data_IF_741117422512
#
_entry.id   IF_741117422512
#
_cell.length_a   1.000
_cell.length_b   1.000
_cell.length_c   1.000
_cell.angle_alpha   90.00
_cell.angle_beta   90.00
_cell.angle_gamma   90.00
#
_symmetry.space_group_name_H-M   'P 1'
#
loop_
_entity.id
_entity.type
_entity.pdbx_description
1 polymer ?
#
# COMPACT_ATOMS: atom_id res chain seq x y z
N UNK A 1 59.92 51.83 26.70
CA UNK A 1 58.41 51.84 25.85
C UNK A 1 58.93 50.42 25.24
N UNK A 2 58.46 49.40 25.81
CA UNK A 2 58.77 47.64 25.17
C UNK A 2 57.28 47.88 24.34
N UNK A 3 57.26 47.67 23.18
CA UNK A 3 55.79 47.12 22.52
C UNK A 3 55.99 45.60 22.29
N UNK A 4 54.62 45.21 23.13
CA UNK A 4 54.31 43.63 22.66
C UNK A 4 53.26 43.21 21.71
N UNK A 5 54.19 42.70 20.84
CA UNK A 5 53.44 42.05 20.03
C UNK A 5 52.80 40.60 20.30
N UNK A 6 51.73 40.99 20.26
CA UNK A 6 50.74 39.59 20.09
C UNK A 6 50.39 38.87 18.96
N UNK A 7 51.03 37.67 18.67
CA UNK A 7 50.87 36.79 17.48
C UNK A 7 49.73 35.96 17.96
N UNK A 8 48.64 36.15 17.55
CA UNK A 8 47.69 35.34 16.90
C UNK A 8 47.58 34.08 16.22
N UNK A 9 47.65 33.19 16.57
CA UNK A 9 47.81 31.62 16.11
C UNK A 9 46.48 31.37 15.81
N UNK A 10 45.79 31.23 14.23
CA UNK A 10 44.63 30.93 13.95
C UNK A 10 44.56 29.33 13.91
N UNK A 11 44.37 28.59 14.75
CA UNK A 11 44.14 27.47 14.41
C UNK A 11 43.07 27.03 13.39
N UNK A 12 43.03 26.46 12.32
CA UNK A 12 42.33 26.06 11.39
C UNK A 12 41.44 24.61 11.71
N UNK A 13 40.98 24.25 12.24
CA UNK A 13 40.57 22.62 12.25
C UNK A 13 39.62 22.16 11.38
N UNK A 14 40.34 21.77 10.27
CA UNK A 14 39.78 20.57 9.22
C UNK A 14 38.95 20.06 9.53
N UNK A 15 37.86 20.22 9.77
CA UNK A 15 36.73 18.88 10.10
C UNK A 15 36.19 18.03 8.92
N UNK A 16 37.47 16.69 8.83
CA UNK A 16 36.91 16.17 7.68
C UNK A 16 35.65 15.08 8.26
N UNK A 17 34.31 15.80 7.77
CA UNK A 17 33.19 15.33 7.28
C UNK A 17 33.31 13.82 6.20
N UNK A 18 33.91 12.74 7.67
CA UNK A 18 33.31 11.61 6.27
C UNK A 18 31.83 11.45 5.92
N UNK A 19 31.71 11.75 4.92
CA UNK A 19 30.52 11.45 4.19
C UNK A 19 30.13 9.86 3.89
N UNK A 20 29.47 8.68 4.89
CA UNK A 20 29.84 7.56 4.86
C UNK A 20 28.17 7.42 4.36
N UNK A 21 28.62 6.97 2.77
CA UNK A 21 28.42 6.53 1.75
C UNK A 21 27.47 5.01 2.47
N UNK A 22 26.38 5.37 3.16
CA UNK A 22 25.74 3.78 3.32
C UNK A 22 24.93 3.44 2.19
N UNK A 23 25.76 2.63 1.21
CA UNK A 23 25.21 1.94 0.29
C UNK A 23 23.88 0.86 0.59
N UNK A 24 23.08 1.14 1.14
CA UNK A 24 21.85 0.61 1.67
C UNK A 24 22.36 -1.02 0.22
N UNK A 25 22.86 -1.92 1.23
CA UNK A 25 22.61 -3.82 0.58
C UNK A 25 21.26 -4.08 0.07
N UNK A 26 20.77 -3.59 -1.80
CA UNK A 26 20.17 -4.08 -2.58
C UNK A 26 19.49 -5.38 -1.70
N UNK A 27 18.55 -6.01 -1.58
CA UNK A 27 18.03 -7.39 -0.95
C UNK A 27 17.70 -8.41 -2.22
N UNK A 28 18.00 -9.43 -2.23
CA UNK A 28 18.23 -10.56 -2.78
C UNK A 28 16.69 -11.19 -3.24
N UNK A 29 16.11 -11.49 -4.01
CA UNK A 29 14.28 -11.77 -4.20
C UNK A 29 13.97 -12.96 -2.87
N UNK A 30 15.11 -13.73 -2.78
CA UNK A 30 14.84 -14.55 -1.70
C UNK A 30 14.70 -13.90 0.04
N UNK A 31 15.42 -12.91 -0.04
CA UNK A 31 15.51 -11.95 1.28
C UNK A 31 14.11 -11.68 1.11
N UNK A 32 13.25 -10.63 0.21
CA UNK A 32 12.15 -10.16 -0.08
C UNK A 32 11.28 -11.18 0.44
N UNK A 33 11.41 -12.65 -0.21
CA UNK A 33 10.18 -13.70 -0.33
C UNK A 33 10.07 -13.92 1.15
N UNK A 34 11.00 -13.75 1.73
CA UNK A 34 11.33 -13.97 3.59
C UNK A 34 10.71 -12.86 4.02
N UNK A 35 10.15 -11.90 3.57
CA UNK A 35 9.22 -10.64 4.54
C UNK A 35 8.07 -11.11 4.57
N UNK A 36 7.58 -11.69 3.21
CA UNK A 36 5.99 -12.56 3.83
C UNK A 36 6.12 -13.38 4.57
N UNK A 37 5.40 -13.52 5.75
CA UNK A 37 4.97 -14.64 6.90
C UNK A 37 3.29 -14.87 7.02
N UNK A 38 3.26 -15.89 7.24
CA UNK A 38 1.72 -16.67 7.68
C UNK A 38 0.80 -15.93 8.59
N UNK A 39 1.68 -15.42 9.59
CA UNK A 39 0.95 -14.60 10.65
C UNK A 39 0.47 -13.53 10.17
N UNK A 40 0.92 -12.67 9.53
CA UNK A 40 0.41 -11.42 8.82
C UNK A 40 -0.57 -11.69 7.95
N UNK A 41 -0.48 -12.34 7.02
CA UNK A 41 -1.39 -12.73 6.17
C UNK A 41 -2.56 -13.08 6.63
N UNK A 42 -2.09 -14.23 7.78
CA UNK A 42 -3.88 -14.31 8.58
C UNK A 42 -4.37 -13.11 9.03
N UNK A 43 -3.49 -12.54 9.99
CA UNK A 43 -3.81 -11.03 10.78
C UNK A 43 -4.77 -10.12 9.29
N UNK A 44 -4.29 -9.94 8.27
CA UNK A 44 -4.91 -9.33 7.12
C UNK A 44 -6.28 -9.66 6.43
N UNK A 45 -5.83 -11.33 6.73
CA UNK A 45 -7.27 -12.03 5.95
C UNK A 45 -8.37 -12.43 6.70
N UNK A 46 -7.99 -12.18 8.42
CA UNK A 46 -9.23 -12.61 9.22
C UNK A 46 -10.27 -10.75 9.48
N UNK A 47 -9.12 -9.89 9.25
CA UNK A 47 -9.74 -8.63 9.25
C UNK A 47 -10.66 -8.12 8.12
N UNK A 48 -10.01 -8.63 6.54
CA UNK A 48 -10.70 -8.58 5.64
C UNK A 48 -11.69 -9.45 5.22
N UNK A 49 -11.76 -10.32 5.71
CA UNK A 49 -13.07 -11.24 5.15
C UNK A 49 -13.75 -11.65 6.68
N UNK A 50 -13.57 -10.79 7.78
CA UNK A 50 -14.31 -10.73 8.89
C UNK A 50 -15.82 -10.37 8.66
N UNK A 51 -16.87 -10.31 9.28
CA UNK A 51 -17.98 -9.78 9.20
C UNK A 51 -18.46 -8.55 9.33
N UNK A 52 -17.12 -7.88 10.15
CA UNK A 52 -17.31 -6.03 10.01
C UNK A 52 -17.37 -6.13 8.38
N UNK A 53 -16.38 -6.46 7.97
CA UNK A 53 -16.46 -6.16 6.33
C UNK A 53 -17.97 -6.51 4.95
N UNK A 54 -18.79 -7.15 6.16
CA UNK A 54 -20.33 -6.99 5.25
C UNK A 54 -20.13 -7.90 4.04
N UNK A 55 -19.05 -9.02 3.71
CA UNK A 55 -19.10 -9.56 2.78
C UNK A 55 -19.03 -8.41 1.75
N UNK A 56 -18.69 -7.40 1.71
CA UNK A 56 -17.83 -6.54 0.28
C UNK A 56 -18.56 -6.92 -0.70
N UNK A 57 -19.78 -6.65 -0.78
CA UNK A 57 -20.79 -6.51 -2.06
C UNK A 57 -20.39 -5.42 -2.49
N UNK A 58 -20.34 -5.04 -4.37
CA UNK A 58 -20.03 -4.43 -5.12
C UNK A 58 -21.16 -3.25 -4.73
N UNK A 59 -20.74 -1.75 -4.45
CA UNK A 59 -21.27 -0.80 -4.18
C UNK A 59 -22.35 -0.90 -3.24
N UNK A 60 -21.98 -1.56 -1.94
CA UNK A 60 -22.61 -1.31 -0.98
C UNK A 60 -21.34 -0.89 0.27
N UNK A 61 -22.02 -1.05 1.77
CA UNK A 61 -21.24 0.00 2.35
C UNK A 61 -19.61 -1.04 3.12
N UNK A 62 -19.80 -2.71 2.76
CA UNK A 62 -18.65 -3.33 2.82
C UNK A 62 -17.76 -3.27 1.74
N UNK A 63 -17.87 -2.83 0.67
CA UNK A 63 -17.35 -2.97 -0.02
C UNK A 63 -16.36 -1.30 -0.73
N UNK A 64 -17.11 -0.29 0.19
CA UNK A 64 -16.51 1.26 0.83
C UNK A 64 -15.42 0.88 1.97
N UNK A 65 -15.82 -0.18 2.94
CA UNK A 65 -15.05 -0.07 3.88
C UNK A 65 -13.73 -0.85 3.53
N UNK A 66 -13.59 -2.32 2.43
CA UNK A 66 -12.85 -2.75 1.83
C UNK A 66 -11.57 -2.05 1.51
N UNK A 67 -12.19 -1.43 0.71
CA UNK A 67 -11.44 0.10 -0.95
C UNK A 67 -10.98 0.79 0.57
N UNK A 68 -11.64 1.52 1.72
CA UNK A 68 -10.68 2.20 2.39
C UNK A 68 -9.68 1.48 3.71
N UNK A 69 -9.97 0.19 3.93
CA UNK A 69 -8.59 -0.82 4.39
C UNK A 69 -7.40 -0.60 3.37
N UNK A 70 -7.57 -1.02 2.11
CA UNK A 70 -6.56 -1.40 0.98
C UNK A 70 -6.13 0.09 0.89
N UNK A 71 -6.57 1.36 0.55
CA UNK A 71 -5.82 2.68 1.04
C UNK A 71 -5.83 2.78 1.84
N UNK A 72 -5.95 2.82 3.07
CA UNK A 72 -4.48 3.03 4.37
C UNK A 72 -3.59 2.28 4.36
N UNK A 73 -4.04 0.77 4.09
CA UNK A 73 -3.22 -0.25 4.15
C UNK A 73 -1.65 0.37 2.76
N UNK A 74 -2.20 1.14 1.77
CA UNK A 74 -0.88 1.96 1.19
C UNK A 74 -0.75 3.01 1.17
N UNK A 75 -1.36 3.72 2.14
CA UNK A 75 -0.69 5.23 2.56
C UNK A 75 0.30 4.44 3.82
N UNK A 76 0.20 3.84 4.53
CA UNK A 76 0.78 3.21 5.92
C UNK A 76 1.94 2.72 5.03
N UNK A 77 2.36 1.85 4.37
CA UNK A 77 3.13 1.34 3.37
C UNK A 77 3.89 2.47 2.54
N UNK A 78 3.51 3.49 2.81
CA UNK A 78 4.27 4.55 1.31
C UNK A 78 4.10 4.28 0.09
N UNK A 79 3.54 3.62 -0.56
CA UNK A 79 3.06 3.43 -1.66
C UNK A 79 2.53 4.14 -2.38
N UNK A 80 2.70 4.79 -3.46
CA UNK A 80 2.56 5.96 -3.91
C UNK A 80 1.11 5.21 -5.08
N UNK A 81 0.00 6.75 -4.78
CA UNK A 81 -1.33 6.57 -5.93
C UNK A 81 -1.11 7.21 -6.78
N UNK A 82 -1.09 6.53 -8.12
CA UNK A 82 -0.95 6.93 -9.56
C UNK A 82 -2.21 8.08 -9.98
N UNK A 83 -2.92 8.65 -9.57
CA UNK A 83 -4.28 8.89 -9.56
C UNK A 83 -4.32 10.57 -9.34
N UNK A 84 -4.03 10.60 -7.60
CA UNK A 84 -4.00 11.44 -6.97
C UNK A 84 -3.19 11.60 -5.65
N UNK A 85 -2.94 12.80 -5.07
CA UNK A 85 -1.81 12.75 -3.67
C UNK A 85 -2.91 11.75 -2.57
N UNK A 86 -2.97 10.53 -1.66
CA UNK A 86 -3.92 10.25 -1.12
C UNK A 86 -5.04 9.71 -1.56
N UNK A 87 -5.46 9.67 -3.09
CA UNK A 87 -6.57 9.25 -3.53
C UNK A 87 -6.14 8.19 -4.20
N UNK A 88 -6.69 7.09 -3.80
CA UNK A 88 -6.34 5.45 -4.19
C UNK A 88 -7.33 5.07 -5.42
N UNK A 89 -8.50 5.61 -5.30
CA UNK A 89 -9.44 5.49 -6.16
C UNK A 89 -10.41 5.98 -7.66
N UNK A 90 -10.17 4.82 -8.34
CA UNK A 90 -10.60 4.81 -9.48
C UNK A 90 -11.65 4.57 -9.71
N UNK A 91 -12.88 5.40 -9.79
CA UNK A 91 -14.18 5.45 -9.85
C UNK A 91 -14.75 4.49 -10.99
N UNK A 92 -15.66 3.81 -10.66
CA UNK A 92 -16.81 3.10 -11.96
C UNK A 92 -18.12 3.34 -11.64
N UNK A 93 -18.82 4.11 -12.26
CA UNK A 93 -20.00 4.52 -12.40
C UNK A 93 -21.14 3.56 -12.24
N UNK A 94 -22.08 3.80 -11.76
CA UNK A 94 -23.46 2.27 -11.53
C UNK A 94 -24.05 2.11 -13.22
N UNK A 95 -23.95 2.53 -13.66
CA UNK A 95 -23.94 2.16 -15.17
C UNK A 95 -23.44 0.89 -15.77
N UNK A 96 -21.74 0.91 -15.20
CA UNK A 96 -21.01 -0.36 -16.44
C UNK A 96 -21.31 -1.32 -15.36
N UNK A 97 -22.25 -1.62 -14.43
CA UNK A 97 -23.06 -2.89 -13.38
C UNK A 97 -23.81 -3.30 -14.51
N UNK A 98 -24.94 -2.84 -15.70
CA UNK A 98 -25.92 -3.55 -15.83
C UNK A 98 -27.13 -3.75 -15.45
N UNK A 99 -27.04 -3.11 -13.92
CA UNK A 99 -28.07 -3.23 -12.69
C UNK A 99 -27.42 -4.11 -12.00
N UNK A 100 -26.36 -4.51 -11.71
CA UNK A 100 -25.70 -5.15 -10.74
C UNK A 100 -25.64 -3.91 -9.53
N UNK A 101 -24.67 -4.10 -8.59
CA UNK A 101 -24.37 -3.28 -7.70
C UNK A 101 -25.17 -2.59 -7.02
N UNK A 102 -26.60 -2.88 -6.54
CA UNK A 102 -28.06 -2.10 -6.48
C UNK A 102 -28.29 -0.75 -7.19
N UNK A 103 -27.57 -0.41 -8.04
CA UNK A 103 -27.23 0.91 -9.04
C UNK A 103 -26.22 1.76 -8.43
N UNK A 104 -25.57 1.09 -7.53
CA UNK A 104 -24.27 2.13 -7.24
C UNK A 104 -23.44 1.90 -7.16
N UNK A 105 -22.33 3.12 -7.59
CA UNK A 105 -20.64 3.25 -8.00
C UNK A 105 -20.06 2.15 -7.26
N UNK A 106 -19.11 2.38 -7.96
CA UNK A 106 -18.30 1.52 -7.04
C UNK A 106 -16.31 1.96 -7.71
N UNK A 107 -15.41 1.09 -6.95
CA UNK A 107 -14.33 1.85 -7.47
C UNK A 107 -12.97 0.88 -7.16
N UNK A 108 -12.07 0.72 -8.45
CA UNK A 108 -10.73 -0.01 -7.98
C UNK A 108 -9.73 0.73 -6.72
N UNK A 109 -9.23 0.05 -6.48
CA UNK A 109 -7.92 0.45 -5.58
C UNK A 109 -6.99 0.53 -6.44
N UNK A 110 -5.96 1.39 -6.46
CA UNK A 110 -4.88 1.73 -7.54
C UNK A 110 -3.43 2.04 -6.44
N UNK A 111 -2.43 1.21 -6.44
CA UNK A 111 -1.39 1.83 -5.65
C UNK A 111 0.03 1.45 -7.54
N UNK A 112 0.89 2.49 -7.17
CA UNK A 112 1.99 2.41 -8.26
C UNK A 112 3.20 2.51 -7.27
N UNK A 113 4.19 1.02 -7.91
CA UNK A 113 5.55 1.71 -7.84
C UNK A 113 6.30 1.94 -9.24
N UNK A 114 6.83 3.18 -8.73
CA UNK A 114 7.43 2.78 -10.33
C UNK A 114 8.88 2.29 -10.12
N UNK A 115 8.92 1.89 -11.35
CA UNK A 115 10.46 1.31 -11.65
C UNK A 115 11.76 1.93 -11.87
N UNK A 116 13.20 1.77 -11.53
CA UNK A 116 14.15 2.22 -11.44
C UNK A 116 14.77 2.04 -12.38
N UNK A 117 14.99 0.95 -13.13
CA UNK A 117 15.47 0.09 -14.37
C UNK A 117 15.16 0.04 -15.33
N UNK A 118 13.44 0.29 -15.27
CA UNK A 118 12.72 0.27 -16.72
C UNK A 118 11.60 0.61 -16.46
N UNK A 119 11.28 2.07 -16.09
CA UNK A 119 10.53 2.74 -15.74
C UNK A 119 8.84 3.08 -17.11
N UNK A 120 9.55 2.02 -17.85
CA UNK A 120 8.04 2.53 -18.99
C UNK A 120 7.90 0.51 -19.05
N UNK A 121 8.24 -0.39 -18.88
CA UNK A 121 7.25 -1.26 -18.58
C UNK A 121 6.41 -1.59 -17.13
N UNK A 122 5.32 -1.73 -17.30
CA UNK A 122 4.60 -2.09 -16.20
C UNK A 122 4.22 -3.46 -16.07
N UNK A 123 4.52 -4.08 -14.75
CA UNK A 123 3.56 -5.22 -14.25
C UNK A 123 2.55 -5.02 -13.60
N UNK A 124 1.25 -5.34 -13.83
CA UNK A 124 0.18 -5.29 -13.26
C UNK A 124 -0.19 -6.55 -12.63
N UNK A 125 -0.82 -6.13 -11.06
CA UNK A 125 -0.73 -7.38 -10.22
C UNK A 125 -2.04 -6.97 -9.94
N UNK A 126 -3.46 -7.79 -9.60
CA UNK A 126 -4.95 -7.80 -9.24
C UNK A 126 -5.19 -8.72 -8.93
N UNK A 127 -6.41 -8.31 -7.88
CA UNK A 127 -6.96 -9.38 -6.98
C UNK A 127 -8.63 -8.57 -7.23
N UNK A 128 -9.31 -8.86 -7.40
CA UNK A 128 -10.75 -8.60 -6.40
C UNK A 128 -10.94 -8.84 -5.16
N UNK A 129 -11.60 -7.81 -4.75
CA UNK A 129 -11.76 -7.03 -2.95
C UNK A 129 -13.09 -7.24 -3.02
N UNK A 130 -14.11 -7.00 -3.67
CA UNK A 130 -15.30 -7.38 -3.43
C UNK A 130 -16.37 -8.57 -3.42
N UNK A 131 -17.45 -9.21 -3.09
CA UNK A 131 -17.90 -10.57 -2.73
C UNK A 131 -19.34 -10.48 -2.35
N UNK A 132 -20.41 -11.65 -2.07
CA UNK A 132 -21.55 -11.57 -2.22
C UNK A 132 -21.82 -10.43 -1.49
N UNK A 133 -21.72 -10.36 -0.15
CA UNK A 133 -22.49 -9.46 0.77
C UNK A 133 -23.21 -10.64 1.87
N UNK A 134 -24.40 -9.57 2.27
CA UNK A 134 -24.96 -10.65 3.33
C UNK A 134 -26.44 -10.80 2.47
N UNK A 135 -26.69 -12.03 2.52
CA UNK A 135 -27.96 -12.68 1.92
C UNK A 135 -28.21 -13.22 2.76
N UNK A 136 -29.91 -13.07 3.70
CA UNK A 136 -30.84 -13.83 4.10
C UNK A 136 -30.57 -13.69 6.04
N UNK A 137 -30.04 -12.49 6.05
CA UNK A 137 -29.32 -12.35 7.46
C UNK A 137 -27.42 -13.04 7.41
N UNK A 138 -27.17 -13.92 6.49
CA UNK A 138 -25.68 -14.59 7.26
C UNK A 138 -24.75 -13.64 6.08
N UNK A 139 -24.02 -13.41 6.41
CA UNK A 139 -22.33 -12.48 6.07
C UNK A 139 -21.71 -13.91 5.15
N UNK A 140 -21.38 -13.50 4.13
CA UNK A 140 -20.76 -14.44 3.05
C UNK A 140 -19.24 -13.22 3.09
N UNK A 141 -18.43 -14.12 3.70
CA UNK A 141 -17.04 -13.66 3.87
C UNK A 141 -16.12 -13.71 3.00
N UNK A 142 -16.14 -14.43 1.73
CA UNK A 142 -15.50 -14.35 0.91
C UNK A 142 -14.24 -14.37 1.03
N UNK A 143 -13.64 -15.17 1.85
CA UNK A 143 -12.04 -15.49 2.60
C UNK A 143 -11.05 -15.73 1.42
N UNK A 144 -12.11 -17.27 0.76
CA UNK A 144 -10.83 -17.74 -0.71
C UNK A 144 -10.95 -17.42 -1.44
N UNK A 145 -12.37 -16.74 -1.86
CA UNK A 145 -12.98 -15.67 -3.37
C UNK A 145 -13.35 -14.23 -2.78
N UNK A 146 -12.31 -13.32 -3.35
CA UNK A 146 -10.70 -13.33 -3.45
C UNK A 146 -10.00 -12.68 -2.29
N UNK A 147 -10.66 -12.84 -0.96
CA UNK A 147 -10.02 -12.19 -0.03
C UNK A 147 -8.49 -12.45 -0.10
N UNK A 148 -7.64 -13.65 0.05
CA UNK A 148 -6.37 -14.04 0.20
C UNK A 148 -6.00 -13.79 -1.18
N UNK A 149 -6.81 -13.36 -2.35
CA UNK A 149 -5.69 -12.96 -3.57
C UNK A 149 -5.52 -11.34 -3.24
N UNK A 150 -6.42 -10.79 -2.84
CA UNK A 150 -6.29 -9.22 -2.02
C UNK A 150 -5.63 -9.06 -1.45
N UNK A 151 -5.42 -9.94 -0.27
CA UNK A 151 -4.35 -9.60 1.35
C UNK A 151 -3.07 -10.00 0.14
N UNK A 152 -2.65 -11.27 -0.20
CA UNK A 152 -1.52 -11.87 -0.49
C UNK A 152 -1.17 -11.35 -1.37
N UNK A 153 -1.69 -9.68 -2.01
CA UNK A 153 -1.04 -8.53 -3.27
C UNK A 153 -0.75 -7.50 -2.36
N UNK A 154 -1.21 -7.37 -1.30
CA UNK A 154 -0.64 -6.04 -0.32
C UNK A 154 0.23 -6.36 0.42
N UNK A 155 0.77 -7.81 0.68
CA UNK A 155 1.64 -7.99 1.53
C UNK A 155 2.99 -8.45 0.50
N UNK A 156 2.98 -8.28 -1.05
CA UNK A 156 3.99 -8.14 -1.78
C UNK A 156 4.54 -6.95 -2.16
#
# INVERSE_FOLDING_TARGET
MIRLFLLSILVLTVSCNSAQNTTSKKMTAEEYANTINAENLKTDLYTFAGDQMEGRMTGENGNNLAAEYLRNFYIDAGVESPIEENNYYQPIPASYFNGGSNGNPSQNVVAFIKGSEKPDEIIVLSAHYDHVGIENGEVYNGADDDGSGTVALIEI
#
